data_IF_138525886831
#
_entry.id   IF_138525886831
#
_cell.length_a   1.000
_cell.length_b   1.000
_cell.length_c   1.000
_cell.angle_alpha   90.00
_cell.angle_beta   90.00
_cell.angle_gamma   90.00
#
_symmetry.space_group_name_H-M   'P 1'
#
loop_
_entity.id
_entity.type
_entity.pdbx_description
1 polymer ?
#
# COMPACT_ATOMS: atom_id res chain seq x y z
N UNK A 1 17.28 84.03 -67.63
CA UNK A 1 16.78 83.89 -66.38
C UNK A 1 15.98 82.54 -65.98
N UNK A 2 14.74 82.75 -66.27
CA UNK A 2 13.54 81.62 -66.29
C UNK A 2 14.17 80.41 -66.53
N UNK A 3 14.54 80.16 -67.53
CA UNK A 3 15.51 78.84 -68.19
C UNK A 3 16.10 78.12 -67.24
N UNK A 4 16.84 78.77 -66.92
CA UNK A 4 17.98 78.63 -65.74
C UNK A 4 17.44 78.06 -64.39
N UNK A 5 16.34 79.11 -63.81
CA UNK A 5 15.92 78.70 -62.77
C UNK A 5 14.93 77.53 -62.73
N UNK A 6 14.39 77.18 -63.58
CA UNK A 6 13.62 76.04 -64.17
C UNK A 6 14.32 74.88 -64.23
N UNK A 7 15.39 74.85 -65.03
CA UNK A 7 16.82 73.87 -64.93
C UNK A 7 16.86 73.63 -63.51
N UNK A 8 17.11 74.60 -62.64
CA UNK A 8 18.11 74.34 -61.16
C UNK A 8 16.33 73.84 -60.56
N UNK A 9 15.36 74.18 -60.96
CA UNK A 9 14.42 73.40 -60.06
C UNK A 9 14.13 72.07 -60.24
N UNK A 10 14.21 71.74 -61.38
CA UNK A 10 13.89 70.67 -61.72
C UNK A 10 14.88 69.67 -61.41
N UNK A 11 15.83 69.74 -61.67
CA UNK A 11 17.24 69.55 -61.32
C UNK A 11 17.05 68.97 -59.50
N UNK A 12 16.68 70.23 -59.02
CA UNK A 12 16.64 70.04 -56.89
C UNK A 12 15.42 68.59 -56.98
N UNK A 13 14.38 69.00 -57.78
CA UNK A 13 13.13 68.04 -57.31
C UNK A 13 13.78 66.30 -57.91
N UNK A 14 14.44 66.13 -58.96
CA UNK A 14 15.01 64.60 -59.31
C UNK A 14 16.16 64.51 -58.09
N UNK A 15 17.05 65.68 -58.43
CA UNK A 15 18.17 64.83 -57.00
C UNK A 15 17.68 64.34 -55.89
N UNK A 16 16.39 65.71 -55.31
CA UNK A 16 15.81 64.78 -53.82
C UNK A 16 14.75 64.11 -54.14
N UNK A 17 14.04 64.00 -55.39
CA UNK A 17 13.15 62.44 -55.12
C UNK A 17 14.60 61.79 -55.46
N UNK A 18 15.69 61.19 -55.85
CA UNK A 18 16.21 60.16 -55.92
C UNK A 18 17.18 59.97 -54.46
N UNK A 19 18.09 61.03 -54.07
CA UNK A 19 18.52 61.08 -52.61
C UNK A 19 17.36 61.05 -51.25
N UNK A 20 16.80 61.13 -51.11
CA UNK A 20 15.54 61.44 -50.25
C UNK A 20 14.61 60.44 -50.19
N UNK A 21 13.50 61.16 -50.99
CA UNK A 21 11.98 60.03 -51.02
C UNK A 21 12.33 58.35 -52.10
N UNK A 22 12.86 58.33 -52.55
CA UNK A 22 13.16 56.67 -53.23
C UNK A 22 13.95 56.23 -51.76
N UNK A 23 15.10 55.99 -50.67
CA UNK A 23 14.98 55.48 -49.91
C UNK A 23 14.18 55.55 -49.14
N UNK A 24 13.49 56.28 -48.46
CA UNK A 24 12.46 56.12 -47.79
C UNK A 24 11.36 55.49 -47.85
N UNK A 25 11.13 55.51 -49.33
CA UNK A 25 10.01 54.37 -49.67
C UNK A 25 10.72 53.49 -49.35
N UNK A 26 11.70 52.67 -49.25
CA UNK A 26 12.30 51.32 -49.39
C UNK A 26 12.60 51.41 -47.82
N UNK A 27 12.58 51.80 -46.74
CA UNK A 27 12.29 52.22 -45.16
C UNK A 27 10.88 51.59 -45.05
N UNK A 28 9.93 52.24 -45.32
CA UNK A 28 8.64 51.48 -45.62
C UNK A 28 8.27 50.54 -45.71
N UNK A 29 8.60 50.12 -46.88
CA UNK A 29 8.93 48.48 -47.55
C UNK A 29 9.23 47.21 -46.58
N UNK A 30 10.54 47.80 -45.84
CA UNK A 30 11.02 46.79 -44.68
C UNK A 30 10.52 47.46 -43.76
N UNK A 31 9.41 47.88 -43.21
CA UNK A 31 8.38 47.96 -42.03
C UNK A 31 7.12 47.50 -42.08
N UNK A 32 6.43 47.42 -43.97
CA UNK A 32 5.95 46.81 -44.05
C UNK A 32 5.96 45.19 -43.75
N UNK A 33 7.14 44.62 -43.98
CA UNK A 33 7.82 43.19 -44.21
C UNK A 33 7.81 42.80 -42.98
N UNK A 34 8.26 43.76 -42.38
CA UNK A 34 8.60 43.34 -40.64
C UNK A 34 7.26 43.38 -39.52
N UNK A 35 5.99 44.12 -40.15
CA UNK A 35 4.82 44.03 -39.60
C UNK A 35 3.94 43.03 -39.73
N UNK A 36 4.71 42.27 -41.27
CA UNK A 36 3.86 41.22 -41.57
C UNK A 36 4.49 40.11 -40.85
N UNK A 37 6.01 40.02 -40.28
CA UNK A 37 6.58 39.14 -39.65
C UNK A 37 7.32 38.46 -40.52
N UNK A 38 7.41 38.99 -41.71
CA UNK A 38 8.57 38.75 -42.68
C UNK A 38 10.34 39.17 -42.31
N UNK A 39 10.68 38.69 -41.34
CA UNK A 39 11.95 39.08 -40.90
C UNK A 39 13.30 38.61 -41.69
N UNK A 40 12.66 37.59 -42.78
CA UNK A 40 14.10 37.46 -43.55
C UNK A 40 14.46 37.87 -44.40
N UNK A 41 13.98 39.87 -45.05
CA UNK A 41 14.21 40.66 -46.15
C UNK A 41 15.53 41.34 -45.87
N UNK A 42 17.08 41.18 -46.37
CA UNK A 42 18.10 41.78 -45.75
C UNK A 42 17.85 43.32 -46.20
N UNK A 43 18.30 44.09 -44.87
CA UNK A 43 18.70 45.51 -44.76
C UNK A 43 20.47 45.64 -45.02
N UNK A 44 20.12 46.55 -46.52
CA UNK A 44 21.12 46.86 -46.83
C UNK A 44 21.56 48.41 -46.45
N UNK A 45 22.74 48.73 -45.57
CA UNK A 45 23.23 50.57 -45.23
C UNK A 45 24.13 50.95 -46.42
N UNK A 46 23.87 52.08 -46.98
CA UNK A 46 24.53 52.25 -47.82
C UNK A 46 24.84 53.88 -47.04
N UNK A 47 25.83 54.51 -48.08
CA UNK A 47 26.14 55.81 -47.80
C UNK A 47 26.84 56.05 -46.23
N UNK A 48 26.33 57.85 -46.30
CA UNK A 48 27.43 58.23 -45.13
C UNK A 48 26.70 59.67 -44.22
N UNK A 49 25.49 59.39 -44.88
CA UNK A 49 24.69 60.79 -44.46
C UNK A 49 23.13 59.90 -43.31
N UNK A 50 22.44 60.63 -42.99
CA UNK A 50 21.17 60.64 -42.16
C UNK A 50 20.49 59.55 -42.07
N UNK A 51 20.16 58.99 -43.48
CA UNK A 51 19.54 58.20 -44.08
C UNK A 51 20.24 56.87 -43.67
N UNK A 52 21.37 56.86 -44.01
CA UNK A 52 22.31 55.59 -43.96
C UNK A 52 22.11 55.10 -42.65
N UNK A 53 22.05 55.89 -41.43
CA UNK A 53 22.30 56.00 -39.82
C UNK A 53 20.54 55.33 -39.64
N UNK A 54 19.54 55.80 -40.37
CA UNK A 54 17.85 54.97 -40.19
C UNK A 54 18.35 53.66 -40.63
N UNK A 55 19.01 53.32 -42.12
CA UNK A 55 19.01 52.33 -42.52
C UNK A 55 19.52 51.56 -41.59
N UNK A 56 21.05 51.64 -40.83
CA UNK A 56 21.40 51.04 -39.33
C UNK A 56 20.35 50.60 -38.32
N UNK A 57 20.01 51.62 -38.02
CA UNK A 57 19.04 51.89 -36.89
C UNK A 57 18.08 49.95 -37.13
N UNK A 58 17.09 51.02 -38.45
CA UNK A 58 16.42 49.49 -38.95
C UNK A 58 16.69 48.52 -39.07
N UNK A 59 18.12 48.05 -39.78
CA UNK A 59 18.53 46.63 -39.46
C UNK A 59 19.50 45.88 -38.00
N UNK A 60 19.68 46.87 -37.19
CA UNK A 60 19.64 46.40 -35.69
C UNK A 60 18.27 46.03 -35.13
N UNK A 61 16.90 46.86 -35.24
CA UNK A 61 15.93 46.64 -35.02
C UNK A 61 15.28 45.37 -35.38
N UNK A 62 15.43 45.26 -36.44
CA UNK A 62 15.31 43.65 -37.28
C UNK A 62 16.08 42.54 -36.55
N UNK A 63 17.24 43.09 -37.14
CA UNK A 63 18.21 41.95 -35.98
C UNK A 63 17.60 41.54 -34.28
N UNK A 64 17.38 42.35 -33.56
CA UNK A 64 17.07 41.95 -32.71
C UNK A 64 15.08 40.82 -32.15
N UNK A 65 14.51 41.56 -33.37
CA UNK A 65 13.63 40.90 -33.48
C UNK A 65 13.69 39.54 -33.30
N UNK A 66 14.28 39.37 -34.65
CA UNK A 66 14.93 37.89 -35.39
C UNK A 66 14.94 36.68 -34.36
N UNK A 67 16.11 37.62 -33.28
CA UNK A 67 16.58 36.63 -31.58
C UNK A 67 15.50 36.60 -30.88
N UNK A 68 14.75 37.74 -31.15
CA UNK A 68 13.92 37.37 -29.67
C UNK A 68 12.61 36.31 -30.47
N UNK A 69 12.82 36.26 -31.70
CA UNK A 69 11.28 35.39 -32.33
C UNK A 69 12.25 34.08 -32.46
N UNK A 70 13.50 33.48 -32.63
CA UNK A 70 14.17 32.96 -32.52
C UNK A 70 13.94 32.27 -31.04
N UNK A 71 14.61 33.18 -29.98
CA UNK A 71 14.34 32.26 -28.28
C UNK A 71 13.14 31.85 -28.37
N UNK A 72 12.11 32.41 -28.66
CA UNK A 72 10.64 32.24 -28.37
C UNK A 72 10.07 30.84 -28.96
N UNK A 73 10.80 30.74 -30.29
CA UNK A 73 10.40 29.92 -30.55
C UNK A 73 11.13 28.19 -30.33
N UNK A 74 12.56 28.22 -29.80
CA UNK A 74 13.24 27.54 -29.31
C UNK A 74 12.64 27.15 -27.42
N UNK A 75 12.03 28.04 -27.10
CA UNK A 75 11.64 27.95 -26.19
C UNK A 75 10.23 27.57 -26.37
N UNK A 76 9.37 27.37 -26.97
CA UNK A 76 8.07 26.74 -27.59
C UNK A 76 8.39 25.43 -27.56
N UNK A 77 9.63 25.15 -28.69
CA UNK A 77 10.13 23.48 -28.95
C UNK A 77 10.77 22.61 -27.57
N UNK A 78 10.99 23.46 -27.03
CA UNK A 78 11.53 22.60 -25.48
C UNK A 78 10.38 22.44 -24.47
N UNK A 79 9.38 23.40 -24.28
CA UNK A 79 8.13 23.48 -23.74
C UNK A 79 7.18 22.02 -24.43
N UNK A 80 7.30 22.01 -25.82
CA UNK A 80 6.69 20.89 -25.93
C UNK A 80 7.47 19.32 -26.19
N UNK A 81 8.39 19.68 -25.87
CA UNK A 81 9.06 18.54 -25.50
C UNK A 81 8.88 17.78 -24.15
N UNK A 82 9.07 19.14 -22.97
CA UNK A 82 8.73 18.74 -21.79
C UNK A 82 7.28 17.90 -21.40
N UNK A 83 6.58 18.40 -22.27
CA UNK A 83 5.01 18.39 -22.28
C UNK A 83 4.57 16.84 -22.61
N UNK A 84 5.42 16.89 -23.82
CA UNK A 84 5.29 15.42 -23.95
C UNK A 84 6.08 14.38 -23.09
N UNK A 85 6.85 14.49 -22.37
CA UNK A 85 7.55 13.77 -21.60
C UNK A 85 6.56 13.73 -20.50
N UNK A 86 5.99 14.95 -19.80
CA UNK A 86 5.14 14.56 -18.90
C UNK A 86 3.87 13.71 -18.68
N UNK A 87 3.17 14.00 -20.50
CA UNK A 87 2.05 13.00 -20.67
C UNK A 87 2.29 11.94 -20.61
N UNK A 88 3.63 11.16 -21.22
CA UNK A 88 4.21 10.13 -21.07
C UNK A 88 4.43 9.20 -19.36
N UNK A 89 5.18 10.26 -18.78
CA UNK A 89 5.35 10.18 -17.16
C UNK A 89 4.16 9.70 -16.35
N UNK A 90 2.58 10.46 -17.05
CA UNK A 90 1.60 10.42 -16.43
C UNK A 90 0.79 9.64 -17.03
N UNK A 91 1.04 9.13 -17.89
CA UNK A 91 0.69 7.43 -17.98
C UNK A 91 0.97 6.51 -17.93
N UNK A 92 2.34 6.41 -17.29
CA UNK A 92 3.03 5.60 -16.47
C UNK A 92 2.63 5.68 -14.98
N UNK A 93 2.71 6.54 -14.12
CA UNK A 93 1.87 6.82 -13.27
C UNK A 93 1.04 6.74 -12.99
N UNK A 94 -0.62 6.53 -13.97
CA UNK A 94 -1.80 6.25 -14.07
C UNK A 94 -1.41 4.72 -13.61
N UNK A 95 -1.28 3.74 -14.65
CA UNK A 95 -0.45 2.80 -14.75
C UNK A 95 -0.38 1.86 -13.47
N UNK A 96 0.62 2.56 -13.22
CA UNK A 96 1.21 2.03 -11.65
C UNK A 96 0.13 2.48 -10.51
N UNK A 97 -0.65 3.36 -10.61
CA UNK A 97 -1.25 3.89 -9.59
C UNK A 97 -2.74 2.33 -9.47
N UNK A 98 -2.98 2.12 -10.77
CA UNK A 98 -4.43 0.90 -11.22
C UNK A 98 -3.54 -0.40 -10.50
N UNK A 99 -2.25 -0.63 -11.17
CA UNK A 99 -1.71 -1.63 -10.81
C UNK A 99 -1.67 -1.71 -9.22
N UNK A 100 -1.74 -0.78 -8.46
CA UNK A 100 -1.65 -0.28 -6.87
C UNK A 100 -2.48 -0.53 -6.44
N UNK A 101 -3.13 -0.26 -7.03
CA UNK A 101 -5.20 -0.32 -6.39
C UNK A 101 -5.53 -1.74 -6.87
N UNK A 102 -5.62 -2.13 -7.56
CA UNK A 102 -5.57 -4.09 -7.66
C UNK A 102 -4.95 -4.48 -6.57
N UNK A 103 -3.25 -4.09 -6.21
CA UNK A 103 -2.89 -4.72 -4.85
C UNK A 103 -3.57 -4.75 -4.03
N UNK A 104 -4.17 -3.89 -3.24
CA UNK A 104 -4.50 -3.01 -1.90
C UNK A 104 -6.08 -4.37 -2.17
N UNK A 105 -6.66 -4.00 -3.40
CA UNK A 105 -8.00 -5.09 -3.19
C UNK A 105 -7.85 -6.22 -2.76
N UNK A 106 -6.16 -6.72 -3.41
CA UNK A 106 -6.37 -8.18 -2.98
C UNK A 106 -5.52 -8.36 -1.65
N UNK A 107 -4.77 -7.16 -1.61
CA UNK A 107 -4.30 -7.11 0.44
C UNK A 107 -5.67 -7.05 1.42
N UNK A 108 -7.05 -6.49 0.87
CA UNK A 108 -7.89 -6.03 1.30
C UNK A 108 -8.72 -7.87 1.34
N UNK A 109 -9.44 -8.05 0.31
CA UNK A 109 -9.73 -9.68 0.37
C UNK A 109 -8.97 -10.30 1.19
N UNK A 110 -7.85 -10.52 1.29
CA UNK A 110 -6.93 -11.90 2.08
C UNK A 110 -7.09 -11.34 3.50
N UNK A 111 -7.06 -10.19 4.18
CA UNK A 111 -7.52 -9.67 5.33
C UNK A 111 -8.76 -9.99 5.65
N UNK A 112 -10.05 -10.33 4.85
CA UNK A 112 -11.09 -10.62 4.78
C UNK A 112 -10.89 -11.88 4.95
N UNK A 113 -10.49 -12.96 4.68
CA UNK A 113 -10.32 -14.24 4.47
C UNK A 113 -9.47 -14.82 5.96
N UNK A 114 -8.60 -14.02 6.11
CA UNK A 114 -7.54 -14.10 7.64
C UNK A 114 -8.93 -13.62 8.22
N UNK A 115 -9.50 -12.45 8.64
CA UNK A 115 -10.56 -12.41 9.89
C UNK A 115 -11.21 -13.33 9.86
N UNK A 116 -12.02 -13.83 8.66
CA UNK A 116 -12.59 -15.40 8.57
C UNK A 116 -12.07 -17.24 9.55
N UNK A 117 -10.88 -16.90 9.44
CA UNK A 117 -10.27 -17.58 9.95
C UNK A 117 -9.26 -17.65 10.98
N UNK A 118 -9.69 -16.06 11.59
CA UNK A 118 -9.12 -16.07 13.03
C UNK A 118 -10.28 -15.99 13.81
N UNK A 119 -11.43 -15.76 13.19
CA UNK A 119 -13.12 -16.09 13.75
C UNK A 119 -13.49 -17.35 14.18
N UNK A 120 -12.73 -18.16 13.17
CA UNK A 120 -13.25 -19.80 13.36
C UNK A 120 -12.03 -20.39 14.46
N UNK A 121 -10.85 -19.86 14.08
CA UNK A 121 -10.24 -20.09 15.41
C UNK A 121 -10.34 -20.29 17.23
N UNK A 122 -10.86 -18.80 16.88
CA UNK A 122 -11.85 -18.45 18.23
C UNK A 122 -12.52 -19.01 18.88
N UNK A 123 -13.87 -19.48 17.40
CA UNK A 123 -14.97 -20.37 18.30
C UNK A 123 -14.47 -22.28 18.14
N UNK A 124 -13.15 -22.51 17.76
CA UNK A 124 -12.77 -23.66 17.90
C UNK A 124 -11.88 -23.56 19.27
N UNK A 125 -11.58 -22.67 19.62
CA UNK A 125 -10.63 -22.28 21.23
C UNK A 125 -12.47 -22.38 21.86
N UNK A 126 -13.18 -22.25 21.93
CA UNK A 126 -14.25 -21.69 22.95
C UNK A 126 -14.77 -23.31 22.94
N UNK A 127 -15.22 -23.77 21.59
CA UNK A 127 -15.30 -25.33 22.01
C UNK A 127 -14.48 -26.75 22.45
N UNK A 128 -13.17 -26.23 22.52
CA UNK A 128 -12.01 -26.66 22.79
C UNK A 128 -12.26 -26.78 24.61
N UNK A 129 -11.99 -25.05 24.85
CA UNK A 129 -12.65 -25.13 26.33
C UNK A 129 -13.35 -25.47 26.75
N UNK A 130 -15.32 -25.51 26.62
CA UNK A 130 -15.85 -26.45 26.57
C UNK A 130 -15.47 -27.86 27.13
N UNK A 131 -15.51 -28.43 25.75
CA UNK A 131 -15.43 -30.34 26.33
C UNK A 131 -13.79 -30.46 26.78
N UNK A 132 -12.81 -29.80 27.03
CA UNK A 132 -11.83 -30.38 28.52
C UNK A 132 -12.52 -29.37 30.11
N UNK A 133 -13.15 -28.49 30.38
CA UNK A 133 -14.55 -28.62 31.11
C UNK A 133 -15.43 -29.75 31.42
N UNK A 134 -15.73 -29.74 30.26
CA UNK A 134 -17.34 -31.05 30.29
C UNK A 134 -16.06 -32.69 30.81
N UNK A 135 -14.79 -32.91 30.20
CA UNK A 135 -13.89 -33.98 30.24
C UNK A 135 -13.60 -33.33 32.07
N UNK A 136 -13.27 -32.58 32.76
CA UNK A 136 -12.80 -32.20 33.83
C UNK A 136 -13.93 -32.63 35.11
N UNK A 137 -15.11 -32.29 34.41
CA UNK A 137 -16.36 -32.37 35.35
C UNK A 137 -16.73 -34.08 35.47
N UNK A 138 -16.21 -34.44 34.28
CA UNK A 138 -16.59 -36.23 34.02
C UNK A 138 -15.92 -36.92 34.95
N UNK A 139 -13.98 -36.57 34.81
CA UNK A 139 -13.05 -36.92 35.35
C UNK A 139 -13.24 -36.59 37.22
N UNK A 140 -14.05 -35.94 38.02
CA UNK A 140 -14.51 -35.12 38.87
C UNK A 140 -15.33 -36.52 39.59
N UNK A 141 -16.62 -36.37 38.96
CA UNK A 141 -17.72 -37.54 39.27
C UNK A 141 -17.06 -38.77 39.19
N UNK A 142 -15.97 -39.18 38.11
CA UNK A 142 -15.53 -40.42 38.15
C UNK A 142 -14.48 -41.10 39.50
N UNK A 143 -13.81 -39.68 39.91
CA UNK A 143 -13.23 -39.81 41.37
C UNK A 143 -13.93 -40.02 42.57
N UNK A 144 -15.06 -39.11 42.52
CA UNK A 144 -16.10 -39.49 43.75
C UNK A 144 -16.60 -40.51 43.54
N UNK A 145 -16.74 -41.78 42.62
CA UNK A 145 -17.26 -42.42 42.24
C UNK A 145 -16.24 -43.82 42.77
N UNK A 146 -14.97 -43.97 42.63
CA UNK A 146 -13.45 -44.86 42.66
C UNK A 146 -13.57 -44.51 44.59
N UNK A 147 -13.76 -43.28 45.24
CA UNK A 147 -13.02 -42.68 46.52
C UNK A 147 -14.31 -43.81 47.30
N UNK A 148 -15.85 -43.62 47.05
CA UNK A 148 -16.79 -44.29 48.02
C UNK A 148 -16.71 -46.24 47.48
N UNK A 149 -16.06 -46.33 46.15
CA UNK A 149 -15.95 -47.98 45.80
C UNK A 149 -14.42 -48.23 47.06
N UNK A 150 -13.71 -47.56 47.60
CA UNK A 150 -12.20 -47.55 47.86
C UNK A 150 -13.14 -47.88 49.76
N UNK A 151 -14.08 -47.01 49.93
CA UNK A 151 -14.43 -47.14 51.27
C UNK A 151 -15.49 -48.26 51.87
N UNK A 152 -16.20 -48.40 50.58
CA UNK A 152 -16.90 -49.88 50.90
C UNK A 152 -15.95 -50.88 50.63
N UNK A 153 -15.21 -50.85 49.98
CA UNK A 153 -13.76 -52.46 49.81
C UNK A 153 -13.39 -52.29 51.79
N UNK A 154 -13.14 -51.02 51.99
CA UNK A 154 -12.59 -51.24 53.60
C UNK A 154 -13.51 -51.56 54.21
N UNK A 155 -14.90 -50.84 54.44
CA UNK A 155 -15.99 -51.52 55.58
C UNK A 155 -16.05 -53.47 54.93
N UNK A 156 -15.74 -53.85 53.90
CA UNK A 156 -16.03 -55.17 53.13
C UNK A 156 -15.01 -56.00 54.18
N UNK A 157 -13.48 -55.22 53.76
CA UNK A 157 -12.43 -55.98 54.78
C UNK A 157 -12.27 -55.54 56.23
N UNK A 158 -12.77 -54.51 56.86
CA UNK A 158 -13.50 -54.34 58.29
C UNK A 158 -14.34 -55.64 58.69
N UNK A 159 -15.36 -55.72 57.79
CA UNK A 159 -16.25 -56.73 58.18
C UNK A 159 -15.59 -58.01 57.77
N UNK A 160 -15.31 -58.43 57.08
CA UNK A 160 -14.27 -59.62 56.81
C UNK A 160 -13.61 -60.07 58.11
N UNK A 161 -12.97 -58.71 58.48
CA UNK A 161 -11.66 -59.65 59.73
C UNK A 161 -12.73 -59.87 60.71
N UNK A 162 -13.98 -59.05 61.49
CA UNK A 162 -14.61 -59.41 61.99
C UNK A 162 -15.36 -60.68 62.02
N UNK A 163 -15.67 -61.07 61.44
CA UNK A 163 -16.10 -62.30 60.85
C UNK A 163 -15.06 -63.54 60.93
N UNK A 164 -13.43 -63.22 60.42
CA UNK A 164 -12.48 -63.75 61.10
C UNK A 164 -12.13 -64.30 62.24
N UNK A 165 -12.43 -63.34 63.24
CA UNK A 165 -12.56 -63.37 64.94
C UNK A 165 -13.41 -64.14 65.65
N UNK A 166 -15.10 -64.00 64.88
CA UNK A 166 -15.73 -65.43 65.38
C UNK A 166 -15.76 -66.71 64.98
N UNK A 167 -14.88 -66.70 63.72
CA UNK A 167 -14.74 -67.91 63.09
C UNK A 167 -13.44 -68.42 64.28
N UNK A 168 -12.83 -67.58 64.80
CA UNK A 168 -11.84 -67.81 65.70
C UNK A 168 -12.28 -68.27 67.03
N UNK A 169 -13.61 -67.79 68.18
CA UNK A 169 -14.04 -68.28 68.52
C UNK A 169 -15.12 -69.22 68.57
N UNK A 170 -15.80 -69.67 67.36
CA UNK A 170 -15.72 -71.09 67.11
C UNK A 170 -15.33 -72.15 67.54
N UNK A 171 -14.14 -72.01 66.62
CA UNK A 171 -13.21 -72.83 66.36
C UNK A 171 -12.39 -73.29 68.23
N UNK A 172 -12.55 -72.36 68.74
CA UNK A 172 -12.23 -72.55 70.37
C UNK A 172 -13.47 -73.22 71.20
N UNK A 173 -14.43 -72.50 70.58
CA UNK A 173 -15.84 -73.47 71.36
C UNK A 173 -15.79 -75.01 71.00
N UNK A 174 -15.76 -75.23 69.68
CA UNK A 174 -15.83 -76.95 68.96
C UNK A 174 -14.42 -77.31 69.96
N UNK A 175 -13.45 -76.80 70.09
CA UNK A 175 -12.03 -77.63 70.85
C UNK A 175 -12.51 -77.85 72.20
N UNK A 176 -13.10 -76.78 72.71
CA UNK A 176 -13.69 -77.51 73.96
C UNK A 176 -14.71 -78.16 74.32
N UNK A 177 -16.22 -78.00 73.35
CA UNK A 177 -17.05 -78.97 73.05
C UNK A 177 -16.56 -80.64 72.76
N UNK A 178 -15.66 -81.18 72.22
CA UNK A 178 -14.55 -81.94 71.48
C UNK A 178 -14.28 -82.30 73.07
N UNK A 179 -13.65 -81.55 73.38
CA UNK A 179 -13.01 -82.18 74.77
C UNK A 179 -14.36 -82.51 75.92
N UNK A 180 -14.70 -81.69 76.02
CA UNK A 180 -16.08 -82.18 76.86
C UNK A 180 -16.82 -83.67 76.48
N UNK A 181 -17.22 -83.54 75.47
CA UNK A 181 -17.81 -84.70 74.80
C UNK A 181 -16.63 -85.97 75.21
N UNK A 182 -15.55 -85.67 74.81
CA UNK A 182 -14.36 -86.92 75.20
C UNK A 182 -14.63 -87.47 76.92
N UNK A 183 -14.42 -86.19 77.73
CA UNK A 183 -14.39 -86.42 79.22
C UNK A 183 -15.97 -86.88 79.79
N UNK A 184 -16.97 -86.36 79.13
CA UNK A 184 -18.57 -87.12 79.53
C UNK A 184 -18.29 -88.86 78.84
N UNK A 185 -17.66 -88.88 77.94
CA UNK A 185 -17.73 -90.74 77.58
C UNK A 185 -16.76 -91.21 78.35
N UNK A 186 -15.91 -90.93 78.82
CA UNK A 186 -14.62 -91.25 80.11
C UNK A 186 -15.49 -91.46 81.30
N UNK A 187 -16.46 -90.68 81.90
CA UNK A 187 -17.13 -90.67 82.70
C UNK A 187 -18.69 -91.91 82.69
N UNK A 188 -18.32 -91.69 81.54
CA UNK A 188 -20.23 -93.01 81.12
C UNK A 188 -19.18 -94.35 80.99
N UNK A 189 -17.91 -94.26 80.53
CA UNK A 189 -16.93 -95.42 81.38
C UNK A 189 -16.77 -96.36 82.72
N UNK A 190 -16.81 -95.31 83.54
CA UNK A 190 -16.04 -95.45 84.63
C UNK A 190 -17.59 -95.63 85.68
N UNK A 191 -18.53 -95.38 85.39
CA UNK A 191 -20.01 -95.86 86.26
C UNK A 191 -20.78 -97.09 85.54
N UNK A 192 -19.76 -98.18 84.80
CA UNK A 192 -20.27 -99.57 84.83
C UNK A 192 -18.72 -100.41 85.19
#
# INVERSE_FOLDING_TARGET
MVIVAALLTTGALFWSRKMIVQPLAIIGSHFDSIADGNLARPIAVYGRNEISAIFASLKAMQQALRETVSDVRQGSLAMHTGISEIAMGNNDLSSRTEQQAASLAQTAASMEQLTATVGQNADNARQASGLAKSAADTAKKGGDQASRMASTMQDIAASSQKIGDIIGVIDSIAFQTNILALNAAGRSGAGR
#
